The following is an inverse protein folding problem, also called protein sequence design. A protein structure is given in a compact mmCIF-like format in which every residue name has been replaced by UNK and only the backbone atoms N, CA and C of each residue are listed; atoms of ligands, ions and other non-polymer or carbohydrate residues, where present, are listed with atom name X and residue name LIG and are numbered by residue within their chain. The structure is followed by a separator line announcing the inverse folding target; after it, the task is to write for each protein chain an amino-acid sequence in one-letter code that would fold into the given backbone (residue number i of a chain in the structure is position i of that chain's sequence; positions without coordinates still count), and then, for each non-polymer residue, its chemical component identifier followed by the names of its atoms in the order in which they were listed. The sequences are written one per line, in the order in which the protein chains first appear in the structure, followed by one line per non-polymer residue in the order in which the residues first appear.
data_IF_336019713949
#
_entry.id   IF_336019713949
#
_cell.length_a   1.000
_cell.length_b   1.000
_cell.length_c   1.000
_cell.angle_alpha   90.00
_cell.angle_beta   90.00
_cell.angle_gamma   90.00
#
_symmetry.space_group_name_H-M   'P 1'
#
loop_
_entity.id
_entity.type
_entity.pdbx_description
1 polymer ?
#
# COMPACT_ATOMS: atom_id res chain seq x y z
N UNK A 1 20.23 -27.64 -14.40
CA UNK A 1 20.39 -26.04 -15.06
C UNK A 1 20.82 -24.89 -14.39
N UNK A 2 22.13 -24.50 -14.44
CA UNK A 2 22.28 -23.08 -13.62
C UNK A 2 21.74 -22.08 -14.42
N UNK A 3 20.80 -21.21 -13.61
CA UNK A 3 20.14 -20.20 -13.85
C UNK A 3 21.72 -19.12 -13.63
N UNK A 4 22.43 -18.67 -14.93
CA UNK A 4 23.16 -17.23 -14.53
C UNK A 4 22.00 -15.87 -14.00
N UNK A 5 22.29 -16.05 -12.57
CA UNK A 5 21.59 -15.21 -11.80
C UNK A 5 22.01 -13.63 -12.78
N UNK A 6 21.46 -13.10 -13.48
CA UNK A 6 22.16 -11.55 -14.24
C UNK A 6 22.43 -10.80 -13.00
N UNK A 7 23.71 -10.12 -13.64
CA UNK A 7 24.60 -9.17 -12.16
C UNK A 7 23.77 -8.23 -12.04
N UNK A 8 22.74 -7.56 -12.99
CA UNK A 8 21.77 -6.73 -12.41
C UNK A 8 20.71 -7.09 -11.06
N UNK A 9 20.33 -8.38 -10.97
CA UNK A 9 19.16 -9.18 -9.74
C UNK A 9 19.96 -9.03 -8.92
N UNK A 10 21.60 -8.90 -8.41
CA UNK A 10 22.12 -9.15 -7.25
C UNK A 10 22.08 -7.67 -6.49
N UNK A 11 22.13 -6.49 -7.32
CA UNK A 11 21.94 -4.94 -6.74
C UNK A 11 20.33 -4.59 -6.16
N UNK A 12 19.71 -5.23 -7.03
CA UNK A 12 18.09 -4.65 -6.44
C UNK A 12 17.94 -5.05 -4.97
N UNK A 13 17.28 -3.60 -4.20
CA UNK A 13 16.58 -4.55 -2.74
C UNK A 13 15.49 -5.21 -3.28
N UNK A 14 14.87 -5.96 -1.76
CA UNK A 14 13.88 -6.95 -1.88
C UNK A 14 12.40 -6.40 -1.92
N UNK A 15 12.41 -4.79 -2.00
CA UNK A 15 11.12 -4.09 -2.74
C UNK A 15 11.33 -4.11 -4.30
N UNK A 16 12.32 -3.61 -4.54
CA UNK A 16 12.33 -3.32 -5.92
C UNK A 16 12.10 -5.00 -7.24
N UNK A 17 12.66 -6.10 -6.38
CA UNK A 17 12.19 -7.08 -6.90
C UNK A 17 11.15 -7.40 -6.76
N UNK A 18 10.48 -7.00 -5.63
CA UNK A 18 9.18 -7.35 -5.59
C UNK A 18 8.16 -6.89 -6.49
N UNK A 19 8.82 -5.23 -6.63
CA UNK A 19 7.78 -4.51 -8.01
C UNK A 19 7.86 -5.03 -9.44
N UNK A 20 9.41 -5.61 -9.31
CA UNK A 20 9.96 -6.07 -11.01
C UNK A 20 9.37 -7.71 -11.04
N UNK A 21 8.40 -7.92 -10.00
CA UNK A 21 7.88 -9.42 -10.47
C UNK A 21 9.06 -11.07 -10.11
N UNK A 22 10.14 -10.42 -9.79
CA UNK A 22 11.43 -11.12 -9.34
C UNK A 22 11.21 -11.66 -7.55
N UNK A 23 11.71 -13.43 -7.72
CA UNK A 23 11.74 -13.65 -6.06
C UNK A 23 12.10 -13.04 -5.24
N UNK A 24 11.82 -12.62 -4.45
CA UNK A 24 12.17 -11.54 -2.66
C UNK A 24 11.97 -11.99 -1.68
N UNK A 25 12.37 -11.36 -0.83
CA UNK A 25 12.58 -11.79 0.79
C UNK A 25 11.25 -11.10 1.42
N UNK A 26 10.38 -11.60 1.34
CA UNK A 26 9.27 -10.83 1.82
C UNK A 26 9.43 -10.34 3.17
N UNK A 27 10.06 -10.99 3.74
CA UNK A 27 10.38 -10.45 5.36
C UNK A 27 11.48 -9.23 5.47
N UNK A 28 11.77 -8.76 4.70
CA UNK A 28 13.03 -7.96 4.75
C UNK A 28 12.52 -6.64 5.38
N UNK A 29 13.10 -6.43 6.42
CA UNK A 29 13.13 -5.38 7.03
C UNK A 29 12.15 -3.58 6.47
N UNK A 30 12.81 -3.71 5.16
CA UNK A 30 12.18 -2.68 4.21
C UNK A 30 10.64 -2.70 4.43
N UNK A 31 10.35 -4.21 3.87
CA UNK A 31 9.09 -4.24 3.88
C UNK A 31 7.98 -5.03 4.73
N UNK A 32 8.57 -5.30 6.03
CA UNK A 32 8.20 -5.00 7.30
C UNK A 32 7.84 -3.78 7.78
N UNK A 33 8.54 -2.87 7.19
CA UNK A 33 8.19 -1.21 7.92
C UNK A 33 7.18 -1.02 7.24
N UNK A 34 7.14 -0.55 5.16
CA UNK A 34 6.55 -0.91 4.24
C UNK A 34 4.67 -1.41 5.11
N UNK A 35 4.69 -2.36 5.46
CA UNK A 35 3.19 -3.03 5.67
C UNK A 35 2.52 -2.52 7.40
N UNK A 36 4.14 -2.29 7.98
CA UNK A 36 3.48 -1.40 9.18
C UNK A 36 2.43 0.10 8.76
N UNK A 37 3.51 0.74 8.14
CA UNK A 37 2.44 2.14 7.39
C UNK A 37 1.19 1.84 7.07
N UNK A 38 1.13 0.81 6.27
CA UNK A 38 -0.33 0.41 5.96
C UNK A 38 -1.27 0.25 6.98
N UNK A 39 -0.42 -0.93 7.66
CA UNK A 39 -1.64 -1.01 8.60
C UNK A 39 -2.09 0.10 9.58
N UNK A 40 -1.27 0.87 10.28
CA UNK A 40 -1.53 1.70 10.78
C UNK A 40 -2.39 2.82 9.73
N UNK A 41 -2.29 3.40 8.60
CA UNK A 41 -3.22 4.04 8.12
C UNK A 41 -4.93 3.01 7.60
N UNK A 42 -4.88 1.74 7.55
CA UNK A 42 -6.10 0.81 7.57
C UNK A 42 -6.44 1.02 8.79
N UNK A 43 -5.90 0.64 10.15
CA UNK A 43 -6.53 0.71 11.15
C UNK A 43 -7.51 1.98 11.38
N UNK A 44 -7.11 3.32 10.85
CA UNK A 44 -7.28 4.79 10.93
C UNK A 44 -8.64 4.81 10.24
N UNK A 45 -8.90 3.98 8.99
CA UNK A 45 -9.80 4.14 8.01
C UNK A 45 -10.79 3.48 8.51
N UNK A 46 -10.40 1.87 8.76
CA UNK A 46 -11.28 0.65 9.53
C UNK A 46 -12.38 0.85 10.55
N UNK A 47 -11.33 2.23 11.78
CA UNK A 47 -12.15 2.60 12.89
C UNK A 47 -12.60 3.76 12.95
N UNK A 48 -12.50 4.43 11.90
CA UNK A 48 -13.11 5.73 11.51
C UNK A 48 -14.57 5.99 11.93
N UNK A 49 -15.39 6.64 12.37
CA UNK A 49 -16.92 7.23 12.90
C UNK A 49 -18.06 6.91 11.18
N UNK A 50 -18.67 6.31 11.54
CA UNK A 50 -20.00 6.29 9.92
C UNK A 50 -19.52 7.80 9.69
N UNK A 51 -19.51 8.05 8.43
CA UNK A 51 -19.73 9.45 7.45
C UNK A 51 -20.31 8.92 6.45
N UNK A 52 -21.65 10.24 6.19
CA UNK A 52 -22.15 9.66 4.91
C UNK A 52 -21.32 10.07 3.74
N UNK A 53 -20.47 9.27 2.27
CA UNK A 53 -20.46 9.84 1.75
C UNK A 53 -20.71 10.93 0.51
N UNK A 54 -20.01 11.61 0.14
CA UNK A 54 -20.10 13.08 -0.43
C UNK A 54 -19.90 14.31 0.31
N UNK A 55 -20.21 13.91 1.69
CA UNK A 55 -20.13 15.36 1.78
C UNK A 55 -18.77 15.25 2.38
N UNK A 56 -18.44 16.71 2.97
CA UNK A 56 -17.23 17.34 3.47
C UNK A 56 -16.41 16.41 4.33
N UNK A 57 -16.65 15.77 5.47
CA UNK A 57 -16.10 14.68 6.01
C UNK A 57 -15.71 13.60 5.82
N UNK A 58 -16.52 13.26 4.84
CA UNK A 58 -16.01 12.02 3.88
C UNK A 58 -14.65 12.27 3.54
N UNK A 59 -14.73 13.78 2.52
CA UNK A 59 -13.63 14.40 1.90
C UNK A 59 -12.25 14.41 2.61
N UNK A 60 -12.47 14.99 3.48
CA UNK A 60 -11.10 15.09 4.24
C UNK A 60 -10.88 14.49 5.50
N UNK A 61 -11.69 13.00 5.63
CA UNK A 61 -11.51 11.75 6.72
C UNK A 61 -10.84 10.73 5.49
N UNK A 62 -12.36 10.13 5.47
CA UNK A 62 -12.12 8.27 4.88
C UNK A 62 -11.60 8.58 3.49
N UNK A 63 -11.70 9.69 2.41
CA UNK A 63 -11.77 9.95 0.83
C UNK A 63 -9.92 9.84 1.36
N UNK A 64 -9.51 11.08 1.73
CA UNK A 64 -8.10 11.47 2.17
C UNK A 64 -6.94 10.51 2.84
N UNK A 65 -7.72 9.42 3.29
CA UNK A 65 -6.82 8.15 3.46
C UNK A 65 -6.56 7.20 2.50
N UNK A 66 -8.18 7.15 1.94
CA UNK A 66 -7.78 6.19 0.74
C UNK A 66 -7.21 6.54 0.04
N UNK A 67 -7.03 8.16 -0.88
CA UNK A 67 -6.22 8.93 -1.72
C UNK A 67 -4.16 8.09 -1.59
N UNK A 68 -4.34 8.40 -0.12
CA UNK A 68 -2.51 8.08 0.33
C UNK A 68 -2.35 6.78 0.24
N UNK A 69 -3.55 5.53 0.80
CA UNK A 69 -3.03 4.09 0.86
C UNK A 69 -2.72 3.53 -0.98
N UNK A 70 -3.50 3.97 -1.47
CA UNK A 70 -3.98 3.91 -2.58
C UNK A 70 -2.57 4.62 -3.91
N UNK A 71 -2.20 5.80 -3.66
CA UNK A 71 -1.61 6.54 -4.71
C UNK A 71 -2.09 7.19 -5.38
N UNK A 72 -3.14 6.67 -6.51
CA UNK A 72 -3.37 6.80 -7.42
C UNK A 72 -5.04 6.37 -7.28
N UNK A 73 -5.93 7.27 -7.75
CA UNK A 73 -7.55 6.97 -7.55
C UNK A 73 -7.98 7.68 -8.93
N UNK A 74 -9.44 7.13 -9.07
CA UNK A 74 -9.81 8.16 -10.48
C UNK A 74 -10.71 9.16 -9.44
N UNK A 75 -11.20 10.26 -10.51
CA UNK A 75 -11.93 11.00 -10.04
C UNK A 75 -12.86 10.71 -8.44
N UNK A 76 -14.01 9.93 -9.34
CA UNK A 76 -15.22 9.07 -8.06
C UNK A 76 -14.29 8.44 -7.48
N UNK A 77 -13.95 8.14 -6.12
CA UNK A 77 -13.36 7.03 -5.39
C UNK A 77 -14.32 6.89 -3.96
N UNK A 78 -14.31 5.61 -3.61
CA UNK A 78 -15.43 5.29 -2.42
C UNK A 78 -14.99 4.09 -2.44
N UNK A 79 -14.69 3.54 -1.11
CA UNK A 79 -14.12 2.29 -0.17
C UNK A 79 -15.24 2.66 1.03
N UNK A 80 -15.83 1.26 1.69
CA UNK A 80 -16.63 1.33 2.65
C UNK A 80 -15.82 -0.14 3.73
N UNK A 81 -15.30 0.93 5.00
CA UNK A 81 -15.24 0.19 5.99
C UNK A 81 -15.98 -1.02 6.07
N UNK A 82 -15.16 -2.62 6.42
CA UNK A 82 -13.61 -2.72 6.68
C UNK A 82 -12.67 -2.53 5.36
N UNK A 83 -11.31 -2.14 4.79
CA UNK A 83 -10.98 -2.70 3.72
C UNK A 83 -9.30 -2.59 4.31
N UNK A 84 -8.57 -3.53 3.50
CA UNK A 84 -7.34 -4.63 3.83
C UNK A 84 -6.82 -4.84 2.59
N UNK A 85 -5.26 -4.17 2.57
CA UNK A 85 -4.41 -4.08 2.22
C UNK A 85 -2.69 -4.54 2.59
N UNK A 86 -1.73 -5.08 2.23
CA UNK A 86 -0.79 -5.12 2.51
C UNK A 86 0.22 -4.38 2.56
N UNK A 87 0.36 -3.32 1.88
CA UNK A 87 0.70 -2.40 1.18
C UNK A 87 0.57 -0.84 0.95
N UNK A 88 0.98 0.21 1.58
CA UNK A 88 0.77 1.79 0.56
C UNK A 88 1.45 1.96 -0.64
N UNK A 89 0.82 2.89 -1.41
CA UNK A 89 1.77 3.54 -2.82
C UNK A 89 3.01 3.98 -2.18
N UNK A 90 3.79 3.58 -3.20
CA UNK A 90 5.22 3.80 -2.62
C UNK A 90 4.95 5.51 -3.42
N UNK A 91 5.01 6.26 -2.80
CA UNK A 91 5.77 8.07 -2.86
C UNK A 91 6.93 7.79 -2.66
#
# INVERSE_FOLDING_TARGET
MSEKINSNEKMLSEKEKALAGLPYLAYSEELINDRFKAKEKLYEFNNSKPVRIGTVEYQEGREKIIRQLLGSVGKDVEIEPPFYCDYVSFS
#
